data_IF_016743952859
#
_entry.id   IF_016743952859
#
_cell.length_a   1.000
_cell.length_b   1.000
_cell.length_c   1.000
_cell.angle_alpha   90.00
_cell.angle_beta   90.00
_cell.angle_gamma   90.00
#
_symmetry.space_group_name_H-M   'P 1'
#
loop_
_entity.id
_entity.type
_entity.pdbx_description
1 polymer ?
#
# COMPACT_ATOMS: atom_id res chain seq x y z
N UNK A 1 -10.85 22.07 -1.14
CA UNK A 1 -10.00 21.24 -1.92
C UNK A 1 -9.62 21.91 -3.47
N UNK A 2 -8.43 22.59 -3.66
CA UNK A 2 -8.24 22.47 -5.57
C UNK A 2 -8.35 21.40 -6.02
N UNK A 3 -8.33 21.61 -7.48
CA UNK A 3 -8.32 20.36 -8.53
C UNK A 3 -6.48 19.47 -7.93
N UNK A 4 -5.66 20.60 -8.20
CA UNK A 4 -4.23 19.93 -8.18
C UNK A 4 -4.47 19.66 -6.65
N UNK A 5 -4.82 20.18 -5.88
CA UNK A 5 -5.02 19.38 -4.60
C UNK A 5 -5.65 18.29 -4.49
N UNK A 6 -6.57 18.04 -5.23
CA UNK A 6 -7.47 16.61 -5.07
C UNK A 6 -6.48 15.29 -5.84
N UNK A 7 -5.55 15.71 -7.04
CA UNK A 7 -4.68 14.83 -7.78
C UNK A 7 -3.67 14.69 -6.35
N UNK A 8 -3.13 15.32 -5.64
CA UNK A 8 -2.07 15.29 -5.15
C UNK A 8 -2.48 14.86 -3.33
N UNK A 9 -3.57 14.34 -3.27
CA UNK A 9 -3.65 13.43 -2.54
C UNK A 9 -4.04 11.91 -3.01
N UNK A 10 -4.28 11.40 -4.16
CA UNK A 10 -3.80 10.56 -4.98
C UNK A 10 -2.33 9.63 -4.71
N UNK A 11 -1.30 10.60 -4.66
CA UNK A 11 -0.18 9.77 -4.49
C UNK A 11 0.73 9.95 -2.86
N UNK A 12 1.11 8.36 -2.92
CA UNK A 12 1.80 7.93 -1.59
C UNK A 12 3.40 7.90 -2.43
N UNK A 13 4.02 9.12 -1.80
CA UNK A 13 5.56 9.00 -2.72
C UNK A 13 6.72 9.12 -1.80
N UNK A 14 7.58 7.88 -2.34
CA UNK A 14 8.95 7.78 -1.22
C UNK A 14 9.78 8.53 -0.89
N UNK A 15 10.21 8.78 0.72
CA UNK A 15 11.16 9.18 1.09
C UNK A 15 12.77 8.99 0.48
N UNK A 16 13.39 9.53 0.40
CA UNK A 16 14.96 9.41 0.02
C UNK A 16 15.70 9.00 1.28
N UNK A 17 16.29 8.49 1.50
CA UNK A 17 17.78 7.71 2.91
C UNK A 17 17.00 8.74 3.67
N UNK A 18 15.98 8.19 4.15
CA UNK A 18 15.10 8.17 5.89
C UNK A 18 15.11 9.98 6.38
N UNK A 19 15.00 10.72 5.28
CA UNK A 19 15.11 12.22 5.61
C UNK A 19 13.96 13.11 4.81
N UNK A 20 13.30 13.87 4.97
CA UNK A 20 12.45 14.99 4.63
C UNK A 20 13.83 16.15 3.47
N UNK A 21 13.99 15.78 2.57
CA UNK A 21 15.44 16.69 1.87
C UNK A 21 14.59 17.91 1.15
N UNK A 22 15.00 18.97 0.88
CA UNK A 22 14.84 20.15 -0.54
C UNK A 22 13.89 19.60 -0.93
N UNK A 23 14.49 18.64 -1.72
CA UNK A 23 13.96 18.20 -3.81
C UNK A 23 12.46 17.89 -2.80
N UNK A 24 12.99 17.11 -2.02
CA UNK A 24 10.86 15.94 -1.82
C UNK A 24 10.41 17.18 -0.93
N UNK A 25 10.64 18.34 -0.34
CA UNK A 25 9.96 19.32 0.48
C UNK A 25 9.04 19.96 -0.70
N UNK A 26 10.18 20.71 -1.78
CA UNK A 26 9.74 21.41 -2.83
C UNK A 26 8.49 20.44 -3.82
N UNK A 27 8.43 19.31 -4.25
CA UNK A 27 7.70 18.88 -4.63
C UNK A 27 6.48 18.52 -4.00
N UNK A 28 6.93 18.30 -2.40
CA UNK A 28 5.14 17.54 -2.19
C UNK A 28 4.46 19.01 -1.79
N UNK A 29 4.77 20.20 -1.39
CA UNK A 29 4.31 21.68 -1.36
C UNK A 29 3.95 21.79 -2.47
N UNK A 30 4.68 21.95 -3.73
CA UNK A 30 4.41 22.10 -5.08
C UNK A 30 3.50 21.39 -5.91
N UNK A 31 3.57 20.22 -6.09
CA UNK A 31 2.14 18.95 -6.48
C UNK A 31 1.42 19.04 -5.32
N UNK A 32 1.24 19.06 -4.09
CA UNK A 32 0.04 18.70 -3.30
C UNK A 32 -0.13 17.33 -2.92
N UNK A 33 1.17 16.69 -3.03
CA UNK A 33 0.94 15.31 -2.57
C UNK A 33 0.76 14.91 -1.22
N UNK A 34 0.15 14.11 -0.97
CA UNK A 34 -0.81 13.74 0.07
C UNK A 34 -0.25 12.86 1.35
N UNK A 35 0.50 12.10 0.99
CA UNK A 35 1.26 10.69 1.46
C UNK A 35 2.91 10.80 1.30
N UNK A 36 3.27 9.97 2.09
CA UNK A 36 4.71 9.40 2.39
C UNK A 36 5.05 8.62 2.56
N UNK A 37 5.97 7.24 2.38
CA UNK A 37 6.58 6.51 3.06
C UNK A 37 8.08 6.71 3.03
N UNK A 38 8.33 5.35 4.06
CA UNK A 38 9.89 5.59 4.43
C UNK A 38 10.28 3.83 3.22
N UNK A 39 11.05 4.48 2.58
CA UNK A 39 11.78 3.99 1.27
C UNK A 39 12.72 2.54 1.79
N UNK A 40 13.46 3.52 1.87
CA UNK A 40 14.79 2.57 2.74
C UNK A 40 14.65 2.44 3.67
N UNK A 41 15.69 0.93 4.05
CA UNK A 41 15.76 0.67 5.63
C UNK A 41 16.38 1.56 6.52
N UNK A 42 16.02 1.72 7.66
CA UNK A 42 17.02 3.00 8.27
C UNK A 42 16.93 2.25 10.11
N UNK A 43 17.73 2.57 10.35
CA UNK A 43 18.14 2.22 11.91
C UNK A 43 18.47 3.23 12.93
N UNK A 44 18.17 4.66 12.34
CA UNK A 44 18.03 6.10 12.93
C UNK A 44 16.58 5.54 14.27
N UNK A 45 16.02 5.02 14.74
CA UNK A 45 15.12 4.47 15.79
C UNK A 45 13.87 5.04 15.59
N UNK A 46 13.06 4.90 16.94
CA UNK A 46 11.71 5.86 16.84
C UNK A 46 11.67 7.32 17.06
N UNK A 47 12.79 7.53 17.89
CA UNK A 47 12.96 9.40 17.64
C UNK A 47 13.51 9.92 16.46
N UNK A 48 14.24 9.05 15.77
CA UNK A 48 14.93 9.52 14.47
C UNK A 48 13.74 9.63 13.50
N UNK A 49 12.86 8.28 13.56
CA UNK A 49 11.66 8.73 12.53
C UNK A 49 10.59 9.79 12.51
N UNK A 50 10.17 9.48 13.91
CA UNK A 50 9.64 10.50 14.33
C UNK A 50 9.65 11.99 14.00
N UNK A 51 11.30 12.66 14.02
CA UNK A 51 11.40 13.84 13.99
C UNK A 51 11.35 14.03 11.80
N UNK A 52 11.34 13.04 11.43
CA UNK A 52 11.50 13.08 10.14
C UNK A 52 9.29 13.48 9.61
N UNK A 53 9.14 12.49 10.64
CA UNK A 53 7.52 12.20 10.39
C UNK A 53 7.20 13.77 10.38
N UNK A 54 7.26 14.28 11.90
CA UNK A 54 6.77 15.55 12.23
C UNK A 54 7.27 16.60 11.26
N UNK A 55 8.72 16.34 10.51
CA UNK A 55 9.45 17.74 9.55
C UNK A 55 7.91 17.90 8.35
N UNK A 56 7.56 16.28 8.42
CA UNK A 56 6.51 15.94 6.96
C UNK A 56 4.62 16.20 7.36
N UNK A 57 4.68 16.59 8.62
CA UNK A 57 3.44 16.60 8.91
C UNK A 57 3.49 18.17 9.00
N UNK A 58 4.75 19.15 9.47
CA UNK A 58 4.62 20.45 9.42
C UNK A 58 4.73 20.90 8.12
N UNK A 59 4.28 20.39 7.36
CA UNK A 59 4.05 20.69 5.34
C UNK A 59 2.56 20.79 5.06
N UNK A 60 1.63 20.28 6.01
CA UNK A 60 0.22 19.89 5.92
C UNK A 60 -0.12 21.28 5.04
N UNK A 61 -0.08 22.83 6.29
CA UNK A 61 -0.39 23.85 5.76
C UNK A 61 -0.83 24.20 4.13
N UNK A 62 0.53 24.42 3.90
CA UNK A 62 1.36 24.73 2.70
C UNK A 62 0.69 23.64 1.46
N UNK A 63 0.50 22.31 1.46
CA UNK A 63 0.83 21.28 0.84
C UNK A 63 -0.78 21.01 1.08
N UNK A 64 -1.58 20.58 1.64
CA UNK A 64 -2.57 20.06 1.85
C UNK A 64 -3.80 20.70 2.54
N UNK A 65 -3.86 22.11 2.27
CA UNK A 65 -4.97 22.86 3.19
C UNK A 65 -4.99 22.39 4.51
N UNK A 66 -4.29 21.78 5.19
CA UNK A 66 -4.37 21.19 7.07
C UNK A 66 -4.42 19.92 6.81
N UNK A 67 -5.06 19.59 6.02
CA UNK A 67 -5.02 17.57 5.90
C UNK A 67 -3.59 17.23 6.26
N UNK A 68 -3.61 15.98 7.34
CA UNK A 68 -2.22 16.22 7.99
C UNK A 68 -2.31 14.54 6.65
N UNK A 69 -0.58 13.96 6.65
CA UNK A 69 -0.71 12.90 5.82
C UNK A 69 -0.58 11.39 6.39
N UNK A 70 -0.88 10.47 5.71
CA UNK A 70 -0.28 9.53 5.95
C UNK A 70 1.47 9.08 5.71
N UNK A 71 2.01 8.52 6.81
CA UNK A 71 3.63 8.90 7.27
C UNK A 71 3.25 6.89 6.91
N UNK A 72 3.62 6.31 5.62
CA UNK A 72 3.98 4.50 5.76
C UNK A 72 4.99 4.48 5.91
N UNK A 73 5.23 2.40 6.00
CA UNK A 73 6.28 1.84 5.91
C UNK A 73 5.99 0.74 6.02
N UNK A 74 6.97 -0.18 5.21
CA UNK A 74 7.11 -1.67 5.20
C UNK A 74 7.26 -2.22 6.18
N UNK A 75 6.46 -2.53 7.00
CA UNK A 75 6.62 -3.02 8.63
C UNK A 75 6.47 -4.42 8.65
N UNK A 76 6.49 -5.43 8.26
CA UNK A 76 6.01 -6.59 7.96
C UNK A 76 6.92 -7.73 9.24
N UNK A 77 7.78 -7.06 9.26
CA UNK A 77 8.65 -7.96 9.86
C UNK A 77 10.08 -9.30 8.86
N UNK A 78 10.91 -9.62 9.89
CA UNK A 78 11.61 -10.66 8.95
C UNK A 78 12.85 -9.95 7.93
N UNK A 79 12.55 -9.95 6.46
CA UNK A 79 13.53 -9.61 5.90
C UNK A 79 13.24 -8.35 5.30
N UNK A 80 11.61 -8.26 5.68
CA UNK A 80 10.96 -7.04 5.13
C UNK A 80 10.41 -6.08 6.06
N UNK A 81 11.37 -5.57 7.21
CA UNK A 81 11.13 -4.36 8.32
C UNK A 81 12.08 -3.09 7.83
N UNK A 82 11.78 -2.20 7.56
CA UNK A 82 12.11 -1.04 6.80
C UNK A 82 12.87 0.11 7.96
N UNK A 83 11.53 0.08 9.51
CA UNK A 83 12.22 0.67 10.57
C UNK A 83 13.20 0.18 11.47
N UNK A 84 14.24 0.02 12.25
CA UNK A 84 14.88 -0.60 13.16
C UNK A 84 15.67 0.40 14.00
N UNK A 85 16.14 0.27 14.65
CA UNK A 85 17.08 1.01 15.82
C UNK A 85 16.19 1.17 17.11
N UNK A 86 17.09 2.09 18.26
CA UNK A 86 16.65 2.25 19.51
C UNK A 86 14.97 2.34 19.55
N UNK A 87 14.25 1.36 19.90
CA UNK A 87 12.70 1.97 20.14
C UNK A 87 12.12 0.83 19.69
N UNK A 88 12.25 0.16 18.27
CA UNK A 88 12.05 -0.78 17.35
C UNK A 88 12.14 -2.01 18.15
N UNK A 89 11.00 -2.71 17.98
CA UNK A 89 11.46 -4.38 18.26
C UNK A 89 11.88 -5.14 16.21
N UNK A 90 12.79 -6.31 16.75
CA UNK A 90 12.94 -7.08 15.71
C UNK A 90 11.50 -7.91 15.55
N UNK A 91 10.81 -7.58 14.17
CA UNK A 91 9.62 -8.56 14.34
C UNK A 91 10.18 -9.63 13.35
N UNK A 92 9.46 -10.59 13.85
CA UNK A 92 9.89 -11.98 13.49
C UNK A 92 9.15 -12.31 11.87
N UNK A 93 9.57 -12.98 11.00
CA UNK A 93 9.24 -13.35 9.52
C UNK A 93 7.88 -14.02 10.00
N UNK A 94 6.80 -13.29 8.68
CA UNK A 94 5.45 -14.04 8.90
C UNK A 94 5.21 -15.48 8.70
N UNK A 95 6.55 -15.93 8.17
CA UNK A 95 5.83 -17.58 8.26
C UNK A 95 6.67 -17.96 10.22
N UNK A 96 7.21 -16.79 10.79
CA UNK A 96 7.02 -16.98 12.02
C UNK A 96 6.35 -16.61 13.24
N UNK A 97 5.57 -15.58 12.75
CA UNK A 97 3.95 -15.11 13.27
C UNK A 97 3.17 -16.18 12.97
N UNK A 98 3.09 -16.64 11.49
CA UNK A 98 2.07 -17.83 11.31
C UNK A 98 1.76 -18.85 12.23
N UNK A 99 3.28 -19.14 13.18
CA UNK A 99 2.99 -20.27 14.17
C UNK A 99 2.49 -20.11 15.28
N UNK A 100 2.07 -18.48 15.55
CA UNK A 100 1.67 -18.11 16.69
C UNK A 100 0.02 -18.26 16.79
N UNK A 101 -0.89 -18.46 17.58
CA UNK A 101 -1.86 -18.42 17.86
C UNK A 101 -2.83 -16.78 17.65
N UNK A 102 -3.74 -16.47 16.72
CA UNK A 102 -3.84 -15.32 16.45
C UNK A 102 -3.96 -14.31 17.49
N UNK A 103 -4.99 -14.99 18.49
CA UNK A 103 -4.68 -13.83 19.88
C UNK A 103 -3.30 -13.43 20.30
N UNK A 104 -2.92 -14.17 20.20
CA UNK A 104 -0.86 -13.66 20.14
C UNK A 104 -0.33 -13.00 19.43
N UNK A 105 -0.55 -12.91 18.18
CA UNK A 105 -0.40 -12.13 16.86
C UNK A 105 -0.79 -10.85 16.97
N UNK A 106 -2.21 -10.18 17.46
CA UNK A 106 -3.03 -9.54 17.82
C UNK A 106 -2.22 -8.74 18.86
N UNK A 107 -2.12 -9.22 19.94
CA UNK A 107 -1.08 -8.54 21.21
C UNK A 107 -0.16 -8.03 20.51
N UNK A 108 0.97 -8.73 20.15
CA UNK A 108 1.86 -8.63 19.43
C UNK A 108 2.20 -7.34 18.33
N UNK A 109 1.09 -8.16 17.53
CA UNK A 109 0.53 -6.51 16.18
C UNK A 109 0.38 -5.40 17.12
N UNK A 110 -0.24 -4.71 17.73
CA UNK A 110 -0.87 -4.06 18.51
C UNK A 110 0.31 -3.42 19.77
N UNK A 111 1.09 -3.76 19.83
CA UNK A 111 2.82 -3.82 20.11
C UNK A 111 3.57 -2.80 19.37
N UNK A 112 3.83 -3.81 18.50
CA UNK A 112 4.34 -2.77 16.75
C UNK A 112 3.95 -1.99 16.46
N UNK A 113 2.72 -2.03 16.52
CA UNK A 113 2.02 -0.71 15.98
C UNK A 113 2.09 0.64 16.78
N UNK A 114 2.42 0.82 18.74
CA UNK A 114 2.48 1.32 19.23
C UNK A 114 3.96 1.99 18.92
N UNK A 115 5.10 1.07 18.65
CA UNK A 115 6.34 1.81 18.14
C UNK A 115 6.08 2.82 16.99
N UNK A 116 4.92 2.17 16.05
CA UNK A 116 4.99 3.15 14.54
C UNK A 116 4.25 4.48 14.62
N UNK A 117 3.28 4.54 16.03
CA UNK A 117 2.77 5.39 16.27
C UNK A 117 3.61 6.63 17.07
N UNK A 118 4.45 6.32 17.79
CA UNK A 118 5.25 6.90 18.62
C UNK A 118 6.51 7.01 17.76
N UNK A 119 6.75 6.85 16.65
CA UNK A 119 7.78 7.24 15.42
C UNK A 119 6.71 8.12 14.41
N UNK A 120 5.61 8.43 14.55
CA UNK A 120 4.80 9.41 13.89
C UNK A 120 4.52 8.60 12.74
N UNK A 121 4.66 7.36 12.32
CA UNK A 121 4.17 6.30 10.93
C UNK A 121 2.48 5.82 11.94
N UNK A 122 1.40 6.30 10.67
CA UNK A 122 0.22 5.89 10.77
C UNK A 122 -0.36 5.10 9.76
N UNK A 123 0.44 4.55 8.65
CA UNK A 123 -0.19 3.90 7.98
C UNK A 123 1.11 2.47 7.78
N UNK A 124 1.02 1.32 7.67
CA UNK A 124 1.93 -0.03 7.47
C UNK A 124 1.27 -0.79 6.13
N UNK A 125 2.22 -0.69 5.46
CA UNK A 125 1.95 -1.40 4.06
C UNK A 125 2.35 -3.25 4.55
N UNK A 126 1.74 -3.44 5.51
CA UNK A 126 1.16 -4.99 5.61
C UNK A 126 -0.35 -5.09 6.12
N UNK A 127 -0.97 -6.21 6.52
CA UNK A 127 -0.01 -7.71 6.39
C UNK A 127 0.32 -8.25 4.97
N UNK A 128 0.89 -8.85 4.59
CA UNK A 128 0.91 -9.91 3.58
C UNK A 128 -0.34 -11.00 3.45
N UNK A 129 -1.27 -10.73 2.61
CA UNK A 129 -2.56 -11.86 2.59
C UNK A 129 -2.09 -12.58 1.64
N UNK A 130 -0.76 -12.89 0.53
CA UNK A 130 -0.59 -13.58 0.17
C UNK A 130 -0.23 -15.32 0.83
N UNK A 131 -0.65 -16.17 -0.22
CA UNK A 131 -0.79 -17.89 0.16
C UNK A 131 0.14 -18.24 -0.46
N UNK A 132 1.34 -19.04 -0.24
CA UNK A 132 2.23 -19.63 -1.07
C UNK A 132 1.66 -21.23 -1.22
N UNK A 133 1.11 -21.65 -1.84
CA UNK A 133 1.16 -23.21 -2.16
C UNK A 133 2.55 -24.02 -1.10
N UNK A 134 1.76 -25.21 -0.74
CA UNK A 134 3.22 -25.70 0.65
C UNK A 134 3.96 -26.26 -0.77
N UNK A 135 5.41 -26.29 -0.21
CA UNK A 135 6.76 -26.73 -1.42
C UNK A 135 6.77 -26.06 -2.49
N UNK A 136 6.23 -24.99 -2.63
CA UNK A 136 6.70 -24.21 -3.80
C UNK A 136 7.34 -22.53 -2.92
N UNK A 137 7.59 -22.80 -1.88
CA UNK A 137 8.36 -21.44 -1.71
C UNK A 137 9.67 -20.97 -1.98
N UNK A 138 10.29 -22.22 -2.46
CA UNK A 138 11.73 -21.64 -3.20
C UNK A 138 11.60 -21.02 -4.35
N UNK A 139 10.35 -21.45 -5.49
CA UNK A 139 10.06 -21.04 -6.70
C UNK A 139 9.55 -19.57 -6.42
N UNK A 140 8.92 -19.19 -5.35
CA UNK A 140 8.49 -18.14 -5.01
C UNK A 140 9.34 -17.28 -4.85
N UNK A 141 9.67 -15.88 -6.06
CA UNK A 141 10.65 -14.91 -5.36
C UNK A 141 10.20 -13.43 -4.86
N UNK A 142 8.65 -13.72 -4.88
CA UNK A 142 8.20 -12.15 -3.88
C UNK A 142 7.83 -12.49 -2.58
N UNK A 143 7.41 -13.42 -2.34
CA UNK A 143 6.72 -14.21 -1.32
C UNK A 143 7.08 -15.26 -0.29
N UNK A 144 7.66 -16.57 -0.81
CA UNK A 144 8.34 -17.68 -0.42
C UNK A 144 9.63 -17.36 0.12
N UNK A 145 10.23 -17.18 -1.28
CA UNK A 145 11.44 -16.69 -0.65
C UNK A 145 12.73 -15.95 0.33
N UNK A 146 11.03 -15.24 0.65
CA UNK A 146 11.40 -13.99 1.74
C UNK A 146 10.63 -14.29 2.72
N UNK A 147 10.06 -15.39 3.10
CA UNK A 147 8.94 -15.91 3.90
C UNK A 147 8.25 -14.56 4.44
N UNK A 148 7.43 -14.05 3.58
CA UNK A 148 6.43 -13.32 3.84
C UNK A 148 5.16 -13.53 3.81
N UNK A 149 4.67 -15.32 3.47
CA UNK A 149 3.92 -15.51 3.91
C UNK A 149 3.26 -16.22 5.78
N UNK A 150 2.20 -15.97 5.85
CA UNK A 150 1.86 -16.69 7.18
C UNK A 150 1.50 -18.13 7.42
N UNK A 151 2.02 -19.02 5.59
CA UNK A 151 1.02 -20.21 5.45
C UNK A 151 0.78 -20.62 4.09
N UNK A 152 0.64 -21.64 4.00
CA UNK A 152 -0.11 -22.21 2.91
C UNK A 152 -1.39 -22.31 2.66
N UNK A 153 -2.32 -22.76 3.85
CA UNK A 153 -3.66 -22.68 3.75
C UNK A 153 -4.42 -21.34 4.16
N UNK A 154 -4.86 -21.23 2.95
CA UNK A 154 -5.77 -19.59 2.97
C UNK A 154 -7.12 -19.31 4.23
N UNK A 155 -7.35 -19.76 5.01
CA UNK A 155 -8.17 -20.10 6.14
C UNK A 155 -7.27 -19.62 7.04
N UNK A 156 -6.49 -20.11 7.40
CA UNK A 156 -5.47 -19.68 8.30
C UNK A 156 -4.07 -18.95 8.25
N UNK A 157 -3.84 -18.43 6.83
CA UNK A 157 -3.54 -16.91 6.52
C UNK A 157 -4.64 -15.78 6.92
N UNK A 158 -5.50 -16.22 6.64
CA UNK A 158 -6.90 -15.17 6.52
C UNK A 158 -7.01 -14.75 8.19
N UNK A 159 -6.99 -15.77 9.19
CA UNK A 159 -6.82 -15.50 10.39
C UNK A 159 -5.64 -14.49 11.12
N UNK A 160 -4.66 -14.95 10.51
CA UNK A 160 -3.52 -14.64 11.00
C UNK A 160 -3.20 -12.61 10.59
N UNK A 161 -3.91 -12.53 9.47
CA UNK A 161 -4.11 -11.09 8.65
C UNK A 161 -5.09 -10.38 9.32
N UNK A 162 -6.23 -10.79 9.60
CA UNK A 162 -7.08 -10.43 10.72
C UNK A 162 -6.71 -10.19 11.57
N UNK A 163 -5.84 -10.59 12.65
CA UNK A 163 -5.00 -10.81 14.02
C UNK A 163 -3.92 -9.72 14.02
N UNK A 164 -3.27 -9.76 12.96
CA UNK A 164 -2.30 -8.62 12.72
C UNK A 164 -3.23 -7.01 12.39
N UNK A 165 -4.03 -7.10 11.14
CA UNK A 165 -4.78 -5.79 11.28
C UNK A 165 -5.95 -5.43 12.58
N UNK A 166 -6.24 -5.90 13.73
CA UNK A 166 -6.94 -5.90 14.70
C UNK A 166 -5.77 -5.23 15.42
N UNK A 167 -4.73 -6.06 15.73
CA UNK A 167 -3.79 -5.42 16.70
C UNK A 167 -3.08 -4.31 16.42
N UNK A 168 -2.67 -3.47 15.13
CA UNK A 168 -2.71 -2.41 14.71
C UNK A 168 -3.37 -1.24 14.61
N UNK A 169 -4.70 -1.06 14.32
CA UNK A 169 -6.02 -0.75 14.77
C UNK A 169 -6.15 -0.27 15.72
N UNK A 170 -6.05 -1.06 16.82
CA UNK A 170 -5.82 -1.06 18.43
C UNK A 170 -5.44 0.12 18.99
N UNK A 171 -4.04 0.58 17.87
CA UNK A 171 -3.58 1.63 18.59
C UNK A 171 -3.20 2.97 17.05
N UNK A 172 -4.69 2.59 15.78
CA UNK A 172 -4.78 3.52 15.43
C UNK A 172 -3.37 3.78 13.99
N UNK A 173 -2.69 1.88 14.34
CA UNK A 173 -1.91 2.37 12.86
C UNK A 173 -3.21 1.61 11.70
N UNK A 174 -3.16 2.68 10.59
CA UNK A 174 -4.22 2.35 9.12
C UNK A 174 -3.27 0.71 9.23
N UNK A 175 -3.86 -0.22 7.86
CA UNK A 175 -3.09 -1.62 7.55
C UNK A 175 -3.40 -1.69 5.81
N UNK A 176 -2.51 -1.94 5.16
CA UNK A 176 -2.39 -2.62 4.09
C UNK A 176 -2.76 -4.24 3.68
N UNK A 177 -4.11 -4.96 2.98
CA UNK A 177 -3.59 -5.99 2.55
C UNK A 177 -3.20 -6.34 1.46
N UNK A 178 -2.03 -6.78 1.44
CA UNK A 178 -1.28 -7.27 0.33
C UNK A 178 -1.04 -8.84 -0.18
N UNK A 179 -0.74 -8.73 -2.01
CA UNK A 179 -0.90 -8.13 -2.84
C UNK A 179 -1.60 -8.49 -3.88
N UNK A 180 -3.00 -7.79 -3.59
CA UNK A 180 -4.15 -8.74 -4.19
C UNK A 180 -4.13 -8.72 -5.81
N UNK A 181 -4.40 -9.86 -6.42
CA UNK A 181 -5.50 -10.96 -5.84
C UNK A 181 -4.43 -11.88 -5.06
N UNK A 182 -3.28 -12.07 -4.62
CA UNK A 182 -2.23 -12.85 -4.28
C UNK A 182 -0.71 -13.07 -5.23
N UNK A 183 -0.07 -12.75 -4.75
CA UNK A 183 1.46 -13.10 -5.52
C UNK A 183 1.96 -14.35 -5.28
N UNK A 184 1.53 -15.54 -4.45
CA UNK A 184 1.96 -16.71 -4.00
C UNK A 184 2.27 -17.58 -4.90
N UNK A 185 1.70 -17.51 -5.87
CA UNK A 185 1.56 -18.53 -6.86
C UNK A 185 2.48 -18.12 -8.21
N UNK A 186 2.99 -16.46 -8.23
CA UNK A 186 4.06 -16.78 -9.32
C UNK A 186 5.72 -17.19 -8.88
N UNK A 187 6.19 -17.22 -9.65
CA UNK A 187 7.59 -17.25 -9.95
C UNK A 187 8.96 -16.18 -9.81
N UNK A 188 8.25 -15.00 -10.66
CA UNK A 188 9.06 -13.66 -10.89
C UNK A 188 8.80 -12.87 -9.75
N UNK A 189 9.76 -12.12 -9.39
CA UNK A 189 9.21 -10.85 -8.21
C UNK A 189 8.66 -9.76 -9.20
N UNK A 190 7.97 -9.43 -9.23
CA UNK A 190 7.67 -7.37 -9.82
C UNK A 190 8.30 -6.51 -9.55
N UNK A 191 8.80 -6.47 -8.92
CA UNK A 191 10.08 -5.16 -8.55
C UNK A 191 11.01 -5.38 -8.86
N UNK A 192 11.22 -6.75 -9.73
CA UNK A 192 12.82 -6.97 -10.41
C UNK A 192 12.71 -7.26 -11.63
N UNK A 193 11.25 -7.57 -12.19
CA UNK A 193 11.11 -8.85 -13.23
C UNK A 193 10.29 -8.48 -13.90
N UNK A 194 9.99 -8.11 -14.93
CA UNK A 194 8.84 -7.64 -16.33
C UNK A 194 7.75 -9.04 -16.70
N UNK A 195 7.16 -8.74 -16.73
CA UNK A 195 6.17 -10.41 -17.31
C UNK A 195 6.07 -11.17 -16.68
N UNK A 196 5.65 -10.31 -15.31
CA UNK A 196 5.24 -11.83 -13.94
C UNK A 196 3.82 -12.41 -15.02
N UNK A 197 3.58 -13.67 -14.48
CA UNK A 197 2.17 -13.96 -14.62
C UNK A 197 2.06 -14.96 -13.80
N UNK A 198 0.54 -14.97 -13.34
CA UNK A 198 -0.14 -16.45 -12.66
C UNK A 198 -0.92 -16.75 -13.51
N UNK A 199 -0.83 -18.12 -13.81
CA UNK A 199 -1.56 -18.87 -15.20
C UNK A 199 -2.67 -20.01 -14.37
N UNK A 200 -2.55 -19.22 -12.75
CA UNK A 200 -3.37 -20.57 -11.84
C UNK A 200 -4.57 -20.05 -11.61
N UNK A 201 -4.76 -18.56 -10.84
CA UNK A 201 -5.24 -17.65 -10.06
C UNK A 201 -6.29 -17.37 -10.58
N UNK A 202 -7.50 -17.93 -10.84
CA UNK A 202 -9.08 -17.34 -10.75
C UNK A 202 -10.23 -16.45 -10.21
N UNK A 203 -10.79 -15.69 -10.69
CA UNK A 203 -11.69 -15.19 -9.69
C UNK A 203 -12.22 -15.52 -8.54
N UNK A 204 -12.94 -17.04 -8.42
CA UNK A 204 -13.37 -17.22 -7.32
C UNK A 204 -11.90 -18.58 -6.37
N UNK A 205 -11.34 -17.69 -6.87
CA UNK A 205 -10.04 -18.84 -6.27
C UNK A 205 -9.79 -18.67 -4.80
N UNK A 206 -9.79 -19.99 -3.99
CA UNK A 206 -10.10 -20.10 -2.63
C UNK A 206 -8.57 -19.29 -1.54
N UNK A 207 -7.56 -18.91 -2.34
CA UNK A 207 -6.42 -18.28 -2.20
C UNK A 207 -6.94 -16.51 -1.81
N UNK A 208 -8.04 -16.14 -2.45
CA UNK A 208 -8.50 -14.87 -1.95
C UNK A 208 -9.19 -14.78 -0.96
N UNK A 209 -9.28 -15.89 0.16
CA UNK A 209 -9.92 -15.67 1.18
C UNK A 209 -9.14 -14.85 2.05
N UNK A 210 -7.79 -14.53 2.38
CA UNK A 210 -7.55 -14.20 3.66
C UNK A 210 -7.28 -12.61 2.79
N UNK A 211 -7.79 -11.83 1.96
CA UNK A 211 -8.41 -10.50 1.76
C UNK A 211 -10.10 -10.31 1.65
N UNK A 212 -10.92 -11.55 1.80
CA UNK A 212 -12.15 -10.93 2.22
C UNK A 212 -12.17 -11.38 3.46
N UNK A 213 -11.15 -11.58 4.38
CA UNK A 213 -11.10 -12.09 5.61
C UNK A 213 -10.79 -10.74 6.14
N UNK A 214 -9.98 -10.02 5.27
CA UNK A 214 -9.23 -8.21 5.67
C UNK A 214 -9.92 -7.55 5.35
N UNK A 215 -10.72 -7.62 4.46
CA UNK A 215 -12.11 -6.83 3.91
C UNK A 215 -13.18 -6.51 5.31
N UNK A 216 -13.51 -8.13 5.43
CA UNK A 216 -14.52 -8.04 6.77
C UNK A 216 -14.33 -7.52 7.76
N UNK A 217 -12.62 -7.16 8.02
CA UNK A 217 -12.30 -6.79 9.18
C UNK A 217 -11.81 -5.75 9.35
N UNK A 218 -12.68 -4.92 8.16
CA UNK A 218 -12.05 -3.59 7.99
C UNK A 218 -11.04 -2.92 7.75
N UNK A 219 -10.33 -3.59 6.73
CA UNK A 219 -9.39 -2.74 6.54
C UNK A 219 -9.08 -2.01 5.81
N UNK A 220 -8.49 -0.55 5.75
CA UNK A 220 -8.74 0.35 5.01
C UNK A 220 -8.15 0.95 3.53
N UNK A 221 -6.69 -0.40 3.27
CA UNK A 221 -6.59 0.01 2.49
C UNK A 221 -5.79 -1.84 1.11
N UNK A 222 -6.05 -2.10 0.26
CA UNK A 222 -6.08 -3.09 -0.79
C UNK A 222 -4.62 -2.70 -1.43
N UNK A 223 -3.51 -3.31 -1.43
CA UNK A 223 -2.59 -2.96 -2.33
C UNK A 223 -2.94 -4.13 -3.54
N UNK A 224 -2.64 -3.87 -5.05
CA UNK A 224 -3.29 -4.13 -6.37
C UNK A 224 -2.03 -5.01 -6.43
N UNK A 225 -1.21 -6.13 -6.99
CA UNK A 225 -0.08 -6.72 -7.54
C UNK A 225 0.42 -6.09 -8.87
N UNK A 226 1.43 -5.90 -9.19
CA UNK A 226 1.59 -5.71 -10.66
C UNK A 226 2.15 -6.79 -11.55
N UNK A 227 1.32 -8.12 -11.10
CA UNK A 227 1.41 -9.66 -12.23
C UNK A 227 0.09 -9.58 -12.97
N UNK A 228 0.29 -10.25 -14.30
CA UNK A 228 -1.02 -10.69 -14.64
C UNK A 228 -1.19 -12.09 -14.53
N UNK A 229 -2.71 -12.18 -14.24
CA UNK A 229 -3.69 -12.94 -13.99
C UNK A 229 -4.24 -13.61 -15.55
N UNK A 230 -3.62 -14.89 -15.63
CA UNK A 230 -3.99 -15.06 -17.17
C UNK A 230 -5.66 -15.27 -16.86
N UNK A 231 -6.23 -16.15 -16.19
CA UNK A 231 -7.36 -16.77 -16.00
C UNK A 231 -8.59 -15.72 -15.67
N UNK A 232 -8.28 -14.61 -15.33
CA UNK A 232 -8.93 -12.73 -14.87
C UNK A 232 -8.77 -11.97 -15.94
N UNK A 233 -7.63 -11.88 -16.19
CA UNK A 233 -7.31 -11.00 -17.33
C UNK A 233 -6.14 -10.74 -18.09
N UNK A 234 -6.01 -11.11 -18.88
CA UNK A 234 -4.59 -11.56 -19.73
C UNK A 234 -3.75 -10.47 -20.11
N UNK A 235 -4.80 -9.64 -20.61
CA UNK A 235 -4.36 -8.56 -21.41
C UNK A 235 -4.00 -7.46 -20.25
N UNK A 236 -4.05 -7.10 -19.24
CA UNK A 236 -3.63 -6.17 -18.70
C UNK A 236 -2.70 -6.63 -17.04
N UNK A 237 -2.08 -6.04 -16.76
CA UNK A 237 -1.75 -6.42 -15.33
C UNK A 237 -2.41 -6.03 -14.13
N UNK A 238 -2.66 -6.72 -12.82
CA UNK A 238 -3.82 -6.52 -12.25
C UNK A 238 -3.75 -5.10 -11.93
N UNK A 239 -3.03 -3.96 -11.55
CA UNK A 239 -3.11 -2.66 -11.20
C UNK A 239 -3.86 -2.53 -12.82
N UNK A 240 -3.96 -2.64 -13.24
CA UNK A 240 -4.39 -1.62 -14.88
C UNK A 240 -5.36 -2.56 -15.20
N UNK A 241 -6.27 -3.41 -14.63
CA UNK A 241 -7.48 -4.13 -14.97
C UNK A 241 -8.51 -3.88 -14.23
N UNK A 242 -9.30 -3.57 -15.00
CA UNK A 242 -10.98 -3.47 -14.26
C UNK A 242 -11.46 -4.72 -14.10
N UNK A 243 -11.19 -5.52 -14.59
CA UNK A 243 -11.41 -7.00 -13.85
C UNK A 243 -11.18 -7.04 -12.41
N UNK A 244 -9.81 -7.18 -12.86
CA UNK A 244 -9.71 -7.25 -10.61
C UNK A 244 -10.21 -6.20 -10.52
N UNK A 245 -9.93 -5.15 -10.39
CA UNK A 245 -10.26 -3.94 -9.37
C UNK A 245 -11.69 -3.80 -9.01
N UNK A 246 -12.26 -3.45 -10.19
CA UNK A 246 -14.12 -3.73 -10.01
C UNK A 246 -14.65 -4.78 -9.47
N UNK A 247 -14.18 -5.77 -10.94
CA UNK A 247 -15.16 -7.21 -10.85
C UNK A 247 -14.82 -7.69 -9.67
N UNK A 248 -13.47 -8.09 -9.46
CA UNK A 248 -13.11 -9.23 -8.16
C UNK A 248 -12.97 -8.47 -6.78
N UNK A 249 -12.34 -7.44 -6.43
CA UNK A 249 -11.95 -6.65 -5.11
C UNK A 249 -13.29 -6.02 -5.05
N UNK A 250 -14.01 -5.33 -5.86
CA UNK A 250 -14.83 -4.34 -5.20
C UNK A 250 -16.42 -4.95 -5.25
N UNK A 251 -16.64 -5.57 -6.61
CA UNK A 251 -17.79 -5.87 -6.71
C UNK A 251 -18.13 -7.79 -5.80
N UNK A 252 -17.19 -8.34 -6.60
CA UNK A 252 -17.46 -10.12 -5.55
C UNK A 252 -16.75 -10.27 -3.89
N UNK A 253 -15.89 -9.25 -3.53
CA UNK A 253 -15.26 -9.30 -2.36
C UNK A 253 -16.23 -8.21 -1.47
N UNK A 254 -16.68 -7.14 -2.22
CA UNK A 254 -17.58 -6.05 -1.37
C UNK A 254 -16.22 -5.06 -0.51
N UNK A 255 -15.38 -4.62 -1.25
CA UNK A 255 -13.81 -3.92 -0.88
C UNK A 255 -14.55 -2.65 -1.44
N UNK A 256 -14.96 -1.17 0.12
CA UNK A 256 -15.24 -0.23 -0.08
C UNK A 256 -14.16 0.88 0.38
N UNK A 257 -13.07 0.39 0.71
CA UNK A 257 -11.77 1.45 1.31
C UNK A 257 -11.03 1.89 0.06
N UNK A 258 -10.03 2.08 0.11
CA UNK A 258 -8.84 3.11 -0.51
C UNK A 258 -8.06 1.59 -1.77
N UNK A 259 -8.17 1.47 -2.82
CA UNK A 259 -7.53 0.66 -3.20
C UNK A 259 -5.93 1.51 -4.04
N UNK A 260 -4.89 0.86 -4.03
CA UNK A 260 -3.49 1.13 -3.61
C UNK A 260 -2.69 0.37 -4.78
N UNK A 261 -1.83 1.07 -5.84
CA UNK A 261 -1.08 0.24 -6.48
C UNK A 261 0.16 0.04 -5.66
N UNK A 262 0.70 -1.43 -5.72
CA UNK A 262 2.21 -1.59 -5.53
C UNK A 262 2.97 -0.70 -6.62
N UNK A 263 4.01 -0.46 -6.71
CA UNK A 263 4.71 0.40 -6.47
C UNK A 263 5.08 0.46 -7.80
N UNK A 264 4.77 1.92 -8.56
CA UNK A 264 4.45 2.00 -9.98
C UNK A 264 5.82 2.54 -11.06
N UNK A 265 6.86 2.16 -9.91
CA UNK A 265 8.46 2.36 -10.26
C UNK A 265 9.15 1.33 -10.49
N UNK A 266 7.98 0.17 -9.92
CA UNK A 266 8.94 -1.31 -10.19
C UNK A 266 9.42 -2.12 -11.93
N UNK A 267 9.69 -2.78 -11.58
CA UNK A 267 10.45 -3.39 -12.92
C UNK A 267 9.07 -3.77 -14.39
N UNK A 268 8.24 -4.40 -13.66
CA UNK A 268 6.85 -4.82 -13.95
C UNK A 268 6.46 -3.65 -14.83
N UNK A 269 6.69 -2.37 -14.53
CA UNK A 269 5.91 -1.30 -15.23
C UNK A 269 7.14 -0.26 -16.43
N UNK A 270 8.31 -0.82 -16.35
CA UNK A 270 9.34 -0.42 -16.95
C UNK A 270 9.60 0.44 -17.91
N UNK A 271 8.17 -0.02 -18.96
CA UNK A 271 8.13 0.20 -20.41
C UNK A 271 7.21 1.06 -20.54
N UNK A 272 6.34 1.51 -19.80
CA UNK A 272 5.10 1.90 -19.34
C UNK A 272 5.64 3.12 -19.27
N UNK A 273 5.31 4.76 -19.81
CA UNK A 273 5.59 5.83 -19.59
C UNK A 273 4.94 6.60 -18.48
N UNK A 274 5.75 7.06 -16.91
CA UNK A 274 5.04 7.10 -15.80
C UNK A 274 3.67 7.65 -16.25
N UNK A 275 3.60 8.71 -17.00
CA UNK A 275 2.12 9.41 -16.87
C UNK A 275 0.90 8.49 -17.13
N UNK A 276 1.34 7.32 -18.19
CA UNK A 276 0.58 6.67 -18.86
C UNK A 276 0.14 5.42 -17.47
N UNK A 277 0.96 5.10 -16.88
CA UNK A 277 0.86 4.49 -15.52
C UNK A 277 -0.22 4.89 -14.41
N UNK A 278 0.14 6.02 -14.22
CA UNK A 278 -0.57 6.82 -13.36
C UNK A 278 -2.37 6.78 -13.80
N UNK A 279 -2.71 7.19 -15.17
CA UNK A 279 -3.63 7.20 -15.58
C UNK A 279 -4.30 5.37 -16.12
N UNK A 280 -3.32 4.94 -16.48
CA UNK A 280 -3.90 3.41 -16.41
C UNK A 280 -5.01 2.59 -15.32
N UNK A 281 -3.75 3.17 -13.99
CA UNK A 281 -4.08 2.77 -12.64
C UNK A 281 -5.52 3.28 -12.09
N UNK A 282 -5.97 4.76 -12.30
CA UNK A 282 -7.16 5.64 -12.01
C UNK A 282 -8.15 5.18 -13.00
N UNK A 283 -7.92 4.65 -14.39
CA UNK A 283 -8.56 4.15 -15.54
C UNK A 283 -9.46 3.19 -15.03
N UNK A 284 -8.12 2.02 -14.35
CA UNK A 284 -8.93 0.28 -13.61
C UNK A 284 -9.89 0.77 -12.26
N UNK A 285 -9.68 2.07 -12.04
CA UNK A 285 -10.44 2.08 -10.61
C UNK A 285 -9.20 1.77 -9.18
N UNK A 286 -8.13 2.23 -9.29
CA UNK A 286 -7.24 1.98 -8.35
C UNK A 286 -7.80 3.62 -7.58
N UNK A 287 -6.82 4.70 -6.62
CA UNK A 287 -7.36 5.16 -5.78
C UNK A 287 -5.65 5.96 -5.25
N UNK A 288 -5.42 5.22 -4.78
CA UNK A 288 -3.49 5.86 -4.52
C UNK A 288 -2.77 5.17 -5.27
N UNK A 289 -1.64 6.09 -5.53
CA UNK A 289 -0.70 5.60 -6.50
C UNK A 289 0.86 5.91 -5.51
N UNK A 290 1.50 4.20 -5.25
CA UNK A 290 2.54 4.07 -4.47
C UNK A 290 3.93 4.07 -5.28
N UNK A 291 4.84 5.34 -4.84
CA UNK A 291 5.93 4.81 -6.04
C UNK A 291 7.02 5.10 -5.18
N UNK A 292 7.82 5.33 -5.92
CA UNK A 292 9.45 5.13 -5.17
C UNK A 292 10.06 6.68 -5.12
N UNK A 293 11.06 7.36 -6.64
CA UNK A 293 11.39 8.81 -6.39
C UNK A 293 10.38 9.31 -6.92
N UNK A 294 10.59 10.56 -5.85
CA UNK A 294 9.38 11.58 -5.76
C UNK A 294 9.50 12.29 -7.02
N UNK A 295 10.47 12.63 -7.76
CA UNK A 295 11.02 13.12 -8.90
C UNK A 295 9.97 12.62 -10.15
N UNK A 296 9.74 11.16 -10.27
CA UNK A 296 8.77 10.49 -10.92
C UNK A 296 7.55 10.64 -10.83
N UNK A 297 6.95 10.87 -9.52
CA UNK A 297 5.21 11.40 -9.31
C UNK A 297 4.77 13.29 -9.84
N UNK A 298 5.83 13.96 -10.27
CA UNK A 298 6.09 14.62 -11.05
C UNK A 298 5.03 15.01 -12.49
N UNK A 299 5.75 13.82 -13.16
CA UNK A 299 5.32 13.77 -14.51
C UNK A 299 3.99 13.17 -14.33
N UNK A 300 3.28 12.26 -13.45
CA UNK A 300 2.44 11.05 -13.31
C UNK A 300 1.00 12.21 -12.64
N UNK A 301 1.20 13.38 -11.93
CA UNK A 301 0.67 14.33 -11.44
C UNK A 301 -0.05 14.97 -13.04
N UNK A 302 0.87 15.57 -13.63
CA UNK A 302 0.87 16.44 -14.76
C UNK A 302 -0.13 15.70 -15.33
N UNK A 303 0.16 14.37 -16.01
CA UNK A 303 -0.36 13.66 -17.00
C UNK A 303 -1.90 13.28 -16.46
N UNK A 304 -2.11 12.68 -14.69
CA UNK A 304 -3.56 13.18 -14.53
C UNK A 304 -4.23 14.47 -14.48
N UNK A 305 -3.73 15.56 -14.24
CA UNK A 305 -4.31 16.92 -14.38
C UNK A 305 -4.71 17.25 -15.71
N UNK A 306 -3.66 17.09 -17.05
CA UNK A 306 -4.26 16.88 -18.08
C UNK A 306 -5.53 16.81 -18.87
N UNK A 307 -5.11 15.20 -18.34
CA UNK A 307 -6.26 13.95 -18.54
C UNK A 307 -7.37 14.43 -18.09
N UNK A 308 -7.59 15.39 -16.92
CA UNK A 308 -8.97 15.20 -16.19
C UNK A 308 -9.59 16.69 -16.77
N UNK A 309 -8.63 17.58 -17.02
CA UNK A 309 -8.71 18.83 -17.76
C UNK A 309 -10.05 18.69 -19.00
N UNK A 310 -9.55 17.52 -19.82
CA UNK A 310 -10.18 17.07 -21.45
C UNK A 310 -11.19 16.40 -21.12
N UNK A 311 -11.34 15.73 -19.32
CA UNK A 311 -12.51 14.24 -19.53
C UNK A 311 -12.86 14.66 -18.06
N UNK A 312 -14.51 14.82 -18.18
CA UNK A 312 -15.20 15.18 -17.28
C UNK A 312 -15.09 13.39 -16.52
N UNK A 313 -15.42 12.75 -17.15
CA UNK A 313 -15.57 11.35 -16.52
C UNK A 313 -14.32 11.06 -15.64
N UNK A 314 -13.35 10.99 -16.35
CA UNK A 314 -11.91 10.84 -15.56
C UNK A 314 -11.74 11.98 -14.39
N UNK A 315 -12.23 13.27 -14.69
CA UNK A 315 -11.94 13.85 -13.34
C UNK A 315 -13.09 13.67 -12.50
N UNK A 316 -14.23 12.93 -12.80
CA UNK A 316 -15.43 12.43 -11.27
C UNK A 316 -14.75 11.33 -10.83
N UNK A 317 -13.54 10.53 -11.21
CA UNK A 317 -12.57 9.12 -10.98
C UNK A 317 -11.90 9.66 -9.74
N UNK A 318 -11.53 10.94 -10.26
CA UNK A 318 -10.51 11.63 -9.10
C UNK A 318 -10.98 11.86 -8.16
N UNK A 319 -11.83 12.92 -8.34
CA UNK A 319 -13.07 13.27 -7.13
C UNK A 319 -13.36 12.53 -6.16
N UNK A 320 -13.36 11.16 -6.67
CA UNK A 320 -13.88 9.31 -6.28
C UNK A 320 -13.41 8.80 -5.54
N UNK A 321 -11.97 9.50 -5.78
CA UNK A 321 -10.64 8.46 -5.19
C UNK A 321 -9.80 9.19 -3.98
N UNK A 322 -9.84 10.74 -4.33
CA UNK A 322 -9.81 11.53 -3.57
C UNK A 322 -10.45 11.63 -2.20
N UNK A 323 -11.84 11.30 -2.02
CA UNK A 323 -12.78 11.31 -1.14
C UNK A 323 -12.39 10.21 -0.11
N UNK A 324 -12.56 8.88 -1.44
CA UNK A 324 -12.06 7.68 -0.34
C UNK A 324 -10.94 7.85 0.45
N UNK A 325 -9.43 8.59 0.09
CA UNK A 325 -8.49 9.38 0.92
C UNK A 325 -8.50 9.77 1.86
N UNK A 326 -9.56 10.55 1.79
CA UNK A 326 -10.01 11.50 2.83
C UNK A 326 -11.10 10.75 3.70
N UNK A 327 -11.97 9.70 3.20
CA UNK A 327 -12.54 8.83 4.13
C UNK A 327 -11.33 8.44 5.16
N UNK A 328 -10.48 7.57 4.78
CA UNK A 328 -9.56 6.85 5.30
C UNK A 328 -8.85 8.02 6.28
N UNK A 329 -8.28 9.08 6.22
CA UNK A 329 -7.77 9.99 6.82
C UNK A 329 -8.65 10.24 7.67
N UNK A 330 -9.84 10.55 7.44
CA UNK A 330 -10.84 10.92 8.78
C UNK A 330 -10.83 9.98 9.55
N UNK A 331 -11.17 8.78 9.35
CA UNK A 331 -11.29 7.72 10.39
C UNK A 331 -9.87 7.14 11.13
N UNK A 332 -8.75 7.91 10.44
CA UNK A 332 -7.10 8.17 11.15
C UNK A 332 -7.26 9.47 11.64
N UNK A 333 -7.72 10.12 11.90
CA UNK A 333 -7.95 11.25 13.03
C UNK A 333 -6.84 12.46 12.12
N UNK A 334 -6.89 12.27 10.94
CA UNK A 334 -5.61 13.36 9.88
C UNK A 334 -6.67 14.58 9.19
N UNK A 335 -7.97 15.08 9.47
CA UNK A 335 -8.25 16.04 9.10
C UNK A 335 -8.62 17.08 10.11
N UNK A 336 -8.14 18.45 9.52
CA UNK A 336 -8.44 19.01 10.50
C UNK A 336 -9.58 19.35 11.14
N UNK A 337 -9.68 19.84 13.09
CA UNK A 337 -10.82 19.68 13.43
C UNK A 337 -11.72 20.58 12.69
N UNK A 338 -12.72 20.68 12.26
CA UNK A 338 -13.76 22.03 11.93
C UNK A 338 -13.98 22.42 13.69
N UNK A 339 -13.02 23.82 13.57
CA UNK A 339 -13.77 24.46 14.60
C UNK A 339 -14.92 25.24 15.22
#
# INVERSE_FOLDING_TARGET
MTESQRIGQLFNVGLENDRLDAASRKAIIGDHFGSVWFRAKTTIGVAGVRKVADAVQALATDATDGVDFFVAANQEGGLIQALAGPGFSTIPSAVDQGKLDPSVLEGRAARWGQQLIDAGVNLDFAPVADVVPKGTEAQNAPIGQLRREYGSDPVAVGKHVVAFIRGMTKVGVATTAKHFPGLGRVEGNTDFTSAVVDTVTTAHDPYREPFARAVSAGVPFVMISLATYDRIDPDHLAAFSTKVIHGVLRRDIGFGGVVMSDSLTADAVSEIAPGQRAIDFIDAGGDMIVLGPIAVAVPMADALAKRAASNAAFRARIDHSALRILEAKDAAGLLPCSG
#
